data_IF_238808013384
#
_entry.id   IF_238808013384
#
_cell.length_a   1.000
_cell.length_b   1.000
_cell.length_c   1.000
_cell.angle_alpha   90.00
_cell.angle_beta   90.00
_cell.angle_gamma   90.00
#
_symmetry.space_group_name_H-M   'P 1'
#
loop_
_entity.id
_entity.type
_entity.pdbx_description
1 polymer ?
#
# COMPACT_ATOMS: atom_id res chain seq x y z
N UNK A 1 -10.20 -23.77 -21.78
CA UNK A 1 -9.19 -23.04 -20.92
C UNK A 1 -9.91 -21.51 -21.74
N UNK A 2 -10.81 -20.43 -21.56
CA UNK A 2 -10.92 -19.32 -21.70
C UNK A 2 -9.69 -18.69 -21.92
N UNK A 3 -9.40 -18.00 -22.87
CA UNK A 3 -7.85 -17.06 -22.66
C UNK A 3 -8.40 -15.90 -22.63
N UNK A 4 -7.66 -15.31 -21.04
CA UNK A 4 -7.76 -14.01 -20.65
C UNK A 4 -6.66 -13.07 -21.11
N UNK A 5 -6.45 -11.81 -20.95
CA UNK A 5 -5.69 -11.35 -21.46
C UNK A 5 -4.83 -10.90 -19.77
N UNK A 6 -3.37 -10.78 -20.00
CA UNK A 6 -2.73 -10.20 -18.68
C UNK A 6 -3.51 -9.10 -18.12
N UNK A 7 -4.13 -7.92 -18.73
CA UNK A 7 -4.64 -6.69 -18.48
C UNK A 7 -6.27 -7.15 -17.59
N UNK A 8 -6.86 -7.99 -17.81
CA UNK A 8 -8.07 -8.82 -17.40
C UNK A 8 -7.56 -9.60 -16.01
N UNK A 9 -6.32 -10.10 -16.11
CA UNK A 9 -5.86 -10.99 -14.32
C UNK A 9 -5.34 -10.05 -13.93
N UNK A 10 -4.52 -9.10 -14.05
CA UNK A 10 -4.23 -7.91 -12.87
C UNK A 10 -5.64 -7.07 -12.26
N UNK A 11 -6.14 -6.90 -13.65
CA UNK A 11 -7.55 -6.19 -12.81
C UNK A 11 -8.31 -7.05 -11.71
N UNK A 12 -8.40 -8.30 -12.21
CA UNK A 12 -9.37 -9.46 -11.09
C UNK A 12 -8.49 -9.93 -9.92
N UNK A 13 -7.08 -9.84 -9.81
CA UNK A 13 -6.17 -9.43 -8.73
C UNK A 13 -5.84 -8.60 -7.59
N UNK A 14 -6.44 -7.45 -8.66
CA UNK A 14 -6.51 -6.07 -7.83
C UNK A 14 -8.08 -5.73 -7.28
N UNK A 15 -8.79 -6.49 -7.66
CA UNK A 15 -9.98 -6.90 -7.01
C UNK A 15 -10.33 -7.54 -5.80
N UNK A 16 -9.11 -8.83 -5.57
CA UNK A 16 -9.26 -9.45 -4.79
C UNK A 16 -8.39 -9.16 -3.38
N UNK A 17 -7.53 -7.83 -3.77
CA UNK A 17 -5.72 -8.22 -3.09
C UNK A 17 -6.57 -6.49 -2.00
N UNK A 18 -7.02 -5.79 -3.00
CA UNK A 18 -7.37 -4.02 -2.48
C UNK A 18 -8.10 -4.58 -0.93
N UNK A 19 -9.11 -5.52 -1.14
CA UNK A 19 -10.25 -5.61 0.30
C UNK A 19 -8.55 -5.30 1.70
N UNK A 20 -7.68 -6.50 1.32
CA UNK A 20 -6.87 -7.10 2.19
C UNK A 20 -6.07 -5.67 2.60
N UNK A 21 -5.76 -5.28 1.61
CA UNK A 21 -4.48 -4.15 1.75
C UNK A 21 -5.49 -2.61 2.88
N UNK A 22 -7.06 -2.64 2.35
CA UNK A 22 -7.46 -1.45 2.78
C UNK A 22 -7.89 -2.02 4.05
N UNK A 23 -8.20 -3.02 4.29
CA UNK A 23 -8.22 -3.51 6.01
C UNK A 23 -6.88 -3.32 6.62
N UNK A 24 -5.71 -3.67 6.20
CA UNK A 24 -4.64 -3.25 6.92
C UNK A 24 -4.21 -2.15 6.69
N UNK A 25 -4.66 -1.09 6.15
CA UNK A 25 -4.63 0.61 6.05
C UNK A 25 -5.29 1.17 6.95
N UNK A 26 -6.44 0.47 7.79
CA UNK A 26 -6.84 1.15 8.80
C UNK A 26 -5.88 1.22 10.46
N UNK A 27 -6.09 2.40 10.96
CA UNK A 27 -5.99 2.86 11.60
C UNK A 27 -5.13 1.73 12.69
N UNK A 28 -3.81 1.09 13.39
CA UNK A 28 -3.45 0.12 14.07
C UNK A 28 -3.55 0.15 15.29
N UNK A 29 -4.24 -0.56 16.42
CA UNK A 29 -4.18 -0.49 17.27
C UNK A 29 -2.32 -0.74 17.96
N UNK A 30 -2.26 0.22 18.39
CA UNK A 30 -0.68 0.10 19.02
C UNK A 30 -0.96 -0.69 20.70
N UNK A 31 0.68 -1.24 20.70
CA UNK A 31 0.49 -1.35 22.42
C UNK A 31 0.26 -0.22 23.00
N UNK A 32 0.00 -1.01 24.70
CA UNK A 32 -0.55 -0.04 25.63
C UNK A 32 0.89 0.78 26.21
N UNK A 33 1.93 0.45 25.60
CA UNK A 33 3.34 1.24 26.09
C UNK A 33 3.61 2.60 24.60
N UNK A 34 3.02 2.11 23.40
CA UNK A 34 3.01 3.61 22.75
C UNK A 34 1.57 3.81 22.23
N UNK A 35 0.45 3.65 23.00
CA UNK A 35 -0.62 4.79 22.82
C UNK A 35 -0.26 6.07 22.71
N UNK A 36 -1.10 6.27 21.44
CA UNK A 36 -0.62 7.76 21.62
C UNK A 36 -1.69 9.00 22.52
N UNK A 37 -1.12 9.81 23.25
CA UNK A 37 -2.36 10.32 24.08
C UNK A 37 -3.33 10.92 23.77
N UNK A 38 -4.32 11.14 24.23
CA UNK A 38 -5.47 11.92 23.88
C UNK A 38 -5.46 13.34 23.23
N UNK A 39 -4.69 13.70 23.68
CA UNK A 39 -4.64 15.34 23.14
C UNK A 39 -3.54 15.08 21.36
N UNK A 40 -3.45 14.25 21.65
CA UNK A 40 -2.31 14.03 19.98
C UNK A 40 -3.25 13.78 18.85
N UNK A 41 -4.90 13.04 19.15
CA UNK A 41 -5.69 11.85 18.37
C UNK A 41 -6.35 12.97 17.05
N UNK A 42 -6.39 13.90 16.91
CA UNK A 42 -6.10 14.91 15.86
C UNK A 42 -5.05 14.94 14.47
N UNK A 43 -4.23 15.22 15.06
CA UNK A 43 -2.36 14.42 14.35
C UNK A 43 -2.18 13.14 14.02
N UNK A 44 -2.74 12.69 14.82
CA UNK A 44 -2.85 10.84 14.42
C UNK A 44 -3.41 10.28 13.46
N UNK A 45 -4.75 11.09 13.57
CA UNK A 45 -5.82 10.77 12.41
C UNK A 45 -5.51 11.13 11.17
N UNK A 46 -4.56 12.49 11.09
CA UNK A 46 -4.31 13.25 10.33
C UNK A 46 -3.07 12.54 9.51
N UNK A 47 -2.15 12.02 10.01
CA UNK A 47 -1.02 11.32 10.22
C UNK A 47 -1.45 9.96 9.36
N UNK A 48 -2.38 9.04 9.80
CA UNK A 48 -2.92 8.21 9.19
C UNK A 48 -3.19 8.60 7.46
N UNK A 49 -4.23 9.59 6.98
CA UNK A 49 -4.44 10.47 6.12
C UNK A 49 -3.70 10.21 5.25
N UNK A 50 -2.48 10.55 5.47
CA UNK A 50 -1.06 10.84 4.85
C UNK A 50 -0.72 9.63 4.72
N UNK A 51 -0.31 8.46 5.40
CA UNK A 51 -0.16 7.51 4.93
C UNK A 51 -0.56 6.42 4.12
N UNK A 52 -2.13 6.54 3.81
CA UNK A 52 -2.98 6.23 2.89
C UNK A 52 -3.08 6.57 1.72
N UNK A 53 -2.71 7.74 1.42
CA UNK A 53 -2.54 8.65 0.32
C UNK A 53 -1.99 7.67 -0.49
N UNK A 54 -1.04 7.12 -1.37
CA UNK A 54 -0.14 6.33 -2.11
C UNK A 54 -1.09 4.97 -2.46
N UNK A 55 -1.07 4.30 -1.06
CA UNK A 55 -1.98 3.30 -1.19
C UNK A 55 -3.30 3.66 -1.70
N UNK A 56 -3.70 4.28 -1.75
CA UNK A 56 -5.18 4.85 -2.33
C UNK A 56 -5.46 5.20 -3.74
N UNK A 57 -4.55 5.55 -4.17
CA UNK A 57 -4.25 6.00 -5.80
C UNK A 57 -4.02 5.10 -6.26
N UNK A 58 -4.08 3.82 -5.83
CA UNK A 58 -3.42 2.29 -6.94
C UNK A 58 -2.45 2.25 -7.73
N UNK A 59 -2.02 1.21 -7.62
CA UNK A 59 -0.81 0.37 -8.33
C UNK A 59 -1.71 0.09 -9.30
N UNK A 60 -0.52 -0.76 -10.12
CA UNK A 60 -0.89 -2.24 -11.30
C UNK A 60 -1.19 -3.40 -10.64
N UNK A 61 -0.64 -3.33 -9.41
CA UNK A 61 -1.09 -4.98 -9.07
C UNK A 61 -0.30 -5.83 -9.43
N UNK A 62 1.15 -5.62 -10.15
CA UNK A 62 1.83 -6.69 -10.96
C UNK A 62 2.50 -7.47 -9.73
N UNK A 63 3.35 -7.09 -9.15
CA UNK A 63 4.25 -7.60 -7.98
C UNK A 63 3.18 -8.62 -7.21
N UNK A 64 2.30 -8.38 -6.88
CA UNK A 64 1.19 -8.96 -5.91
C UNK A 64 0.25 -10.30 -6.88
N UNK A 65 0.13 -9.53 -7.76
CA UNK A 65 -0.71 -10.68 -8.81
C UNK A 65 0.44 -12.18 -8.81
N UNK A 66 1.76 -11.77 -9.61
CA UNK A 66 3.08 -12.39 -9.17
C UNK A 66 2.97 -13.40 -8.05
N UNK A 67 2.66 -12.89 -7.39
CA UNK A 67 2.65 -13.60 -5.52
C UNK A 67 1.54 -14.61 -6.00
N UNK A 68 0.50 -14.43 -5.96
CA UNK A 68 -0.74 -15.31 -5.91
C UNK A 68 -0.50 -16.37 -6.88
N UNK A 69 -0.18 -15.94 -8.40
CA UNK A 69 -0.36 -17.06 -9.38
C UNK A 69 1.27 -18.09 -9.06
N UNK A 70 2.18 -16.87 -8.80
CA UNK A 70 3.41 -18.18 -8.02
C UNK A 70 3.11 -19.64 -7.21
N UNK A 71 2.17 -19.16 -6.28
CA UNK A 71 1.90 -19.49 -5.18
C UNK A 71 0.67 -20.82 -5.62
N UNK A 72 -0.12 -19.86 -6.88
CA UNK A 72 -1.56 -20.95 -6.97
C UNK A 72 -0.74 -22.32 -8.15
N UNK A 73 0.49 -21.71 -9.06
CA UNK A 73 0.75 -22.81 -9.43
C UNK A 73 1.47 -23.74 -9.15
N UNK A 74 2.13 -24.12 -7.36
CA UNK A 74 2.71 -25.04 -7.05
C UNK A 74 1.55 -25.52 -5.82
N UNK A 75 0.17 -24.97 -6.09
CA UNK A 75 -1.10 -25.65 -5.31
C UNK A 75 -1.41 -25.15 -4.00
N UNK A 76 -1.25 -23.87 -3.54
CA UNK A 76 -1.09 -23.20 -3.12
C UNK A 76 -2.78 -22.70 -3.15
N UNK A 77 -3.67 -22.28 -2.11
CA UNK A 77 -4.87 -21.72 -2.33
C UNK A 77 -4.96 -20.07 -2.23
N UNK A 78 -5.27 -19.97 -3.27
CA UNK A 78 -5.48 -18.24 -3.59
C UNK A 78 -6.02 -17.37 -1.78
N UNK A 79 -6.49 -17.84 -1.27
CA UNK A 79 -7.02 -17.31 0.29
C UNK A 79 -5.39 -17.26 0.81
N UNK A 80 -4.79 -18.22 0.98
CA UNK A 80 -3.52 -18.64 2.10
C UNK A 80 -2.70 -17.15 1.34
N UNK A 81 -2.53 -16.89 0.04
CA UNK A 81 -1.93 -15.91 -0.49
C UNK A 81 -1.88 -14.40 -0.15
N UNK A 82 -3.29 -14.31 -0.19
CA UNK A 82 -3.76 -12.83 -0.26
C UNK A 82 -2.88 -11.67 1.34
N UNK A 83 -2.83 -12.28 1.72
CA UNK A 83 -1.89 -11.55 3.27
C UNK A 83 -0.69 -11.42 2.26
N UNK A 84 0.50 -12.22 2.08
CA UNK A 84 1.52 -11.98 1.40
C UNK A 84 1.46 -11.02 0.74
N UNK A 85 0.69 -11.23 -0.43
CA UNK A 85 -0.10 -10.39 -1.75
C UNK A 85 0.09 -8.98 -1.32
N UNK A 86 -0.74 -8.27 -0.41
CA UNK A 86 -1.33 -7.38 0.32
C UNK A 86 0.20 -6.50 1.05
N UNK A 87 0.89 -7.27 1.80
CA UNK A 87 2.00 -7.08 2.31
C UNK A 87 2.98 -6.59 1.36
N UNK A 88 3.15 -7.47 -0.08
CA UNK A 88 3.68 -6.74 -0.81
C UNK A 88 3.68 -5.80 -2.02
N UNK A 89 1.95 -5.66 -2.23
CA UNK A 89 1.69 -4.03 -2.56
C UNK A 89 1.75 -2.94 -1.25
N UNK A 90 1.84 -3.37 -0.12
CA UNK A 90 1.87 -2.02 0.80
C UNK A 90 3.24 -1.68 0.77
N UNK A 91 4.46 -3.28 0.63
CA UNK A 91 5.72 -2.88 0.23
C UNK A 91 6.28 -2.08 -0.72
N UNK A 92 5.48 -2.50 -1.71
CA UNK A 92 5.94 -1.09 -3.05
C UNK A 92 5.54 0.18 -2.72
N UNK A 93 4.40 0.34 -1.70
CA UNK A 93 3.91 2.07 -1.70
C UNK A 93 5.32 2.81 -0.88
N UNK A 94 5.66 1.96 0.55
CA UNK A 94 6.76 2.48 0.90
C UNK A 94 7.88 3.39 0.20
N UNK A 95 8.18 2.15 -0.26
CA UNK A 95 9.68 2.08 -1.46
C UNK A 95 9.17 3.15 -2.51
N UNK A 96 7.98 3.45 -2.93
CA UNK A 96 7.57 4.25 -3.84
C UNK A 96 7.97 5.97 -3.12
N UNK A 97 7.41 5.72 -1.89
CA UNK A 97 7.60 7.13 -1.20
C UNK A 97 8.83 8.06 -0.91
N UNK A 98 9.55 6.85 -0.75
CA UNK A 98 11.15 7.05 -0.53
C UNK A 98 11.91 7.51 -2.22
N UNK A 99 11.93 6.64 -2.98
CA UNK A 99 11.89 6.76 -3.89
C UNK A 99 11.28 8.08 -4.91
N UNK A 100 9.82 8.53 -4.82
CA UNK A 100 9.62 9.77 -4.96
C UNK A 100 10.84 10.82 -4.39
N UNK A 101 11.15 11.00 -2.94
CA UNK A 101 11.48 11.86 -2.40
C UNK A 101 13.58 11.63 -3.04
N UNK A 102 14.42 10.69 -3.18
CA UNK A 102 15.54 10.40 -3.80
C UNK A 102 15.64 11.04 -5.20
N UNK A 103 14.47 10.64 -6.21
CA UNK A 103 14.67 10.95 -7.26
C UNK A 103 14.19 12.58 -7.70
N UNK A 104 13.39 13.24 -6.67
CA UNK A 104 13.26 14.52 -6.43
C UNK A 104 12.00 14.81 -7.58
N UNK A 105 11.00 13.63 -7.59
CA UNK A 105 10.03 13.10 -8.14
C UNK A 105 8.79 14.33 -8.42
N UNK A 106 7.93 14.89 -9.14
CA UNK A 106 6.72 16.00 -8.81
C UNK A 106 6.03 15.25 -8.73
N UNK A 107 5.62 14.16 -9.36
CA UNK A 107 4.15 13.10 -9.40
C UNK A 107 3.82 11.82 -9.54
N UNK A 108 3.08 11.25 -8.33
CA UNK A 108 3.06 9.73 -8.37
C UNK A 108 1.25 9.76 -9.15
N UNK A 109 0.84 8.76 -10.30
CA UNK A 109 0.04 7.98 -10.58
C UNK A 109 -1.04 10.03 -11.10
N UNK A 110 -0.16 10.82 -11.50
CA UNK A 110 -1.04 11.92 -11.82
C UNK A 110 -1.14 12.90 -10.65
N UNK A 111 -1.25 12.59 -9.17
CA UNK A 111 -0.93 13.70 -8.19
C UNK A 111 0.06 13.64 -7.85
N UNK A 112 0.79 14.80 -7.32
CA UNK A 112 1.98 15.19 -6.44
C UNK A 112 2.29 14.29 -5.77
N UNK A 113 4.09 13.87 -5.78
CA UNK A 113 4.35 13.34 -5.13
C UNK A 113 4.37 13.81 -3.31
N UNK A 114 4.90 12.64 -2.43
CA UNK A 114 3.89 13.11 -1.19
C UNK A 114 4.82 14.11 -0.50
N UNK A 115 6.10 14.15 -0.84
CA UNK A 115 6.86 15.24 -0.18
C UNK A 115 6.77 16.43 -0.70
N UNK A 116 6.20 17.04 -1.96
CA UNK A 116 5.42 17.59 -2.63
C UNK A 116 4.06 18.43 -2.19
N UNK A 117 3.43 17.69 -1.58
CA UNK A 117 1.61 17.65 -1.46
C UNK A 117 1.78 18.32 0.40
N UNK A 118 2.91 17.53 0.61
CA UNK A 118 2.94 17.69 2.40
C UNK A 118 4.59 18.43 2.31
N UNK A 119 5.73 17.67 3.99
CA UNK A 119 6.62 17.78 3.86
C UNK A 119 7.66 16.88 3.61
N UNK A 120 8.82 17.10 3.73
CA UNK A 120 9.81 16.34 3.65
C UNK A 120 9.12 15.27 4.63
N UNK A 121 9.41 15.62 6.21
CA UNK A 121 9.66 14.72 7.41
C UNK A 121 8.30 14.09 7.53
N UNK A 122 7.22 14.46 7.44
CA UNK A 122 6.00 13.65 7.34
C UNK A 122 5.79 12.58 6.21
N UNK A 123 6.35 13.11 5.02
CA UNK A 123 6.63 12.12 3.67
C UNK A 123 7.56 11.05 4.21
N UNK A 124 8.99 10.71 4.91
CA UNK A 124 9.45 10.09 5.72
C UNK A 124 8.81 9.13 6.05
N UNK A 125 8.57 9.97 7.36
CA UNK A 125 7.34 8.88 8.50
C UNK A 125 6.07 8.19 7.94
N UNK A 126 5.62 8.74 7.05
CA UNK A 126 4.47 7.71 5.82
C UNK A 126 4.94 6.79 5.19
N UNK A 127 6.19 7.26 4.96
CA UNK A 127 6.88 5.29 4.21
C UNK A 127 7.42 5.08 5.37
N UNK A 128 7.51 5.05 6.39
CA UNK A 128 8.19 4.26 7.54
C UNK A 128 6.93 3.37 8.05
N UNK A 129 5.97 3.99 7.77
CA UNK A 129 4.87 3.42 8.42
C UNK A 129 4.10 2.35 7.51
N UNK A 130 4.57 2.28 6.85
CA UNK A 130 3.76 1.50 5.30
C UNK A 130 4.67 0.11 5.31
#
# INVERSE_FOLDING_TARGET
MQKRTAEEILKNYQKLIWPNVKSYLKSQTLPKAFQIASKYKKEEQKFWEIVKDYPTRKGKYLRPTLVCLTAEAVGAKLEDTLPTASAMQISEEWLLIHDDLEDDSPKRRGLPALHKKYNLPIAVNAGDAL
#
